data_IF_719064403641
#
_entry.id   IF_719064403641
#
_cell.length_a   1.000
_cell.length_b   1.000
_cell.length_c   1.000
_cell.angle_alpha   90.00
_cell.angle_beta   90.00
_cell.angle_gamma   90.00
#
_symmetry.space_group_name_H-M   'P 1'
#
loop_
_entity.id
_entity.type
_entity.pdbx_description
1 polymer ?
#
# COMPACT_ATOMS: atom_id res chain seq x y z
N UNK A 1 63.13 34.91 8.13
CA UNK A 1 63.14 34.88 9.52
C UNK A 1 61.91 35.31 9.78
N UNK A 2 60.98 34.76 10.70
CA UNK A 2 60.86 33.85 10.94
C UNK A 2 59.68 32.96 10.87
N UNK A 3 59.60 31.46 10.12
CA UNK A 3 58.75 30.70 9.81
C UNK A 3 58.89 29.80 10.91
N UNK A 4 58.88 30.42 12.36
CA UNK A 4 59.16 29.52 13.54
C UNK A 4 57.67 29.39 14.39
N UNK A 5 57.14 30.14 13.92
CA UNK A 5 55.86 30.13 15.50
C UNK A 5 54.60 29.14 14.02
N UNK A 6 54.66 29.06 13.41
CA UNK A 6 53.56 28.67 12.82
C UNK A 6 53.38 26.83 12.78
N UNK A 7 54.72 26.63 13.58
CA UNK A 7 55.04 25.33 13.59
C UNK A 7 54.76 24.41 14.57
N UNK A 8 54.93 24.94 15.51
CA UNK A 8 54.67 24.92 17.21
C UNK A 8 53.45 24.42 17.50
N UNK A 9 52.08 25.15 17.10
CA UNK A 9 50.85 25.25 17.58
C UNK A 9 50.77 23.42 16.68
N UNK A 10 51.06 23.26 15.39
CA UNK A 10 50.46 21.94 14.72
C UNK A 10 51.14 20.99 15.59
N UNK A 11 52.02 21.11 15.90
CA UNK A 11 52.75 19.94 16.63
C UNK A 11 52.38 19.49 18.40
N UNK A 12 51.68 20.33 18.79
CA UNK A 12 50.96 20.02 19.94
C UNK A 12 49.61 19.78 20.03
N UNK A 13 49.14 20.11 18.75
CA UNK A 13 47.55 19.73 18.22
C UNK A 13 47.97 18.01 17.57
N UNK A 14 48.99 18.01 17.12
CA UNK A 14 48.92 16.58 17.20
C UNK A 14 49.46 15.61 17.37
N UNK A 15 50.19 16.13 18.37
CA UNK A 15 50.70 15.14 20.09
C UNK A 15 49.44 14.78 20.36
N UNK A 16 48.25 15.71 21.12
CA UNK A 16 47.31 15.12 21.59
C UNK A 16 46.09 14.31 20.59
N UNK A 17 46.26 14.21 19.19
CA UNK A 17 45.25 13.68 18.73
C UNK A 17 46.18 12.50 18.52
N UNK A 18 47.24 12.43 18.32
CA UNK A 18 48.07 11.23 18.34
C UNK A 18 47.97 10.06 19.81
N UNK A 19 47.73 10.70 20.89
CA UNK A 19 47.30 9.90 22.00
C UNK A 19 46.69 10.11 22.49
N UNK A 20 45.27 10.67 21.65
CA UNK A 20 44.21 9.86 22.20
C UNK A 20 43.78 8.80 20.75
N UNK A 21 44.34 8.41 20.02
CA UNK A 21 44.48 7.57 18.75
C UNK A 21 44.93 6.10 19.24
N UNK A 22 46.45 6.46 20.31
CA UNK A 22 46.74 5.25 20.16
C UNK A 22 46.39 4.85 21.71
N UNK A 23 45.55 4.99 22.47
CA UNK A 23 44.43 4.78 23.71
C UNK A 23 43.00 4.14 23.33
N UNK A 24 42.48 4.54 22.41
CA UNK A 24 41.84 3.33 21.84
C UNK A 24 42.21 2.00 20.89
N UNK A 25 42.68 1.59 22.19
CA UNK A 25 42.57 0.17 22.32
C UNK A 25 41.76 -0.41 22.19
N UNK A 26 40.68 -1.36 21.16
CA UNK A 26 39.76 -2.46 21.01
C UNK A 26 39.37 -2.67 22.49
N UNK A 27 38.92 -1.67 23.37
CA UNK A 27 38.31 -2.84 24.30
C UNK A 27 37.13 -4.52 24.19
N UNK A 28 37.79 -5.74 24.40
CA UNK A 28 37.10 -6.50 24.38
C UNK A 28 35.82 -6.32 25.16
N UNK A 29 35.15 -6.63 24.45
CA UNK A 29 33.76 -6.87 25.55
C UNK A 29 34.00 -7.17 27.02
N UNK A 30 33.43 -6.50 27.84
CA UNK A 30 33.18 -6.95 28.99
C UNK A 30 33.22 -8.44 29.46
N UNK A 31 33.88 -8.84 30.02
CA UNK A 31 33.67 -10.45 29.94
C UNK A 31 32.18 -11.02 31.10
N UNK A 32 31.76 -9.68 31.69
CA UNK A 32 30.74 -9.98 32.43
C UNK A 32 29.60 -9.82 31.52
N UNK A 33 29.90 -8.62 30.63
CA UNK A 33 28.68 -8.52 29.36
C UNK A 33 28.36 -9.82 28.69
N UNK A 34 29.48 -10.33 28.16
CA UNK A 34 29.55 -11.91 27.48
C UNK A 34 28.97 -12.77 28.08
N UNK A 35 29.20 -12.87 29.74
CA UNK A 35 28.48 -13.98 30.46
C UNK A 35 26.99 -13.79 30.58
N UNK A 36 26.81 -12.45 30.88
CA UNK A 36 25.35 -12.09 31.30
C UNK A 36 24.49 -12.74 29.89
N UNK A 37 24.74 -11.93 28.06
CA UNK A 37 24.49 -12.78 27.46
C UNK A 37 24.22 -13.97 27.27
N UNK A 38 25.38 -14.67 27.34
CA UNK A 38 25.58 -16.00 27.26
C UNK A 38 24.41 -17.03 28.29
N UNK A 39 24.28 -16.05 29.48
CA UNK A 39 23.43 -16.19 30.47
C UNK A 39 21.16 -16.66 30.05
N UNK A 40 21.69 -15.30 29.26
CA UNK A 40 20.57 -14.63 28.68
C UNK A 40 20.02 -16.12 27.80
N UNK A 41 20.94 -16.30 26.86
CA UNK A 41 21.07 -16.88 26.01
C UNK A 41 20.21 -18.30 26.49
N UNK A 42 20.82 -19.01 27.09
CA UNK A 42 20.95 -20.44 28.02
C UNK A 42 19.16 -19.88 28.67
N UNK A 43 18.79 -19.17 29.04
CA UNK A 43 17.33 -19.36 29.83
C UNK A 43 16.60 -19.20 28.61
N UNK A 44 16.65 -18.50 27.49
CA UNK A 44 16.07 -18.69 26.37
C UNK A 44 15.92 -20.00 25.61
N UNK A 45 16.88 -20.35 25.93
CA UNK A 45 16.78 -21.89 25.12
C UNK A 45 16.20 -23.04 25.77
N UNK A 46 16.70 -22.63 26.94
CA UNK A 46 15.84 -23.67 28.00
C UNK A 46 14.42 -23.73 28.49
N UNK A 47 13.99 -22.23 27.63
CA UNK A 47 12.11 -21.94 27.93
C UNK A 47 11.77 -22.14 26.80
N UNK A 48 12.03 -22.48 25.74
CA UNK A 48 11.52 -22.66 24.22
C UNK A 48 11.90 -24.16 24.48
N UNK A 49 12.70 -24.95 24.84
CA UNK A 49 12.67 -26.58 25.35
C UNK A 49 11.46 -26.72 25.91
N UNK A 50 11.13 -26.05 27.09
CA UNK A 50 10.21 -26.32 28.09
C UNK A 50 8.90 -26.07 27.27
N UNK A 51 8.57 -24.69 25.98
CA UNK A 51 7.21 -24.50 25.80
C UNK A 51 7.30 -25.99 24.54
N UNK A 52 8.23 -26.59 23.97
CA UNK A 52 8.27 -27.31 23.32
C UNK A 52 7.89 -28.47 23.48
N UNK A 53 8.12 -28.83 24.88
CA UNK A 53 7.70 -30.20 25.44
C UNK A 53 6.50 -30.12 25.85
N UNK A 54 5.65 -29.03 26.40
CA UNK A 54 4.67 -28.51 26.83
C UNK A 54 3.25 -28.90 25.26
N UNK A 55 4.16 -27.82 24.35
CA UNK A 55 3.28 -28.54 22.79
C UNK A 55 3.29 -29.77 22.19
N UNK A 56 4.54 -30.76 22.27
CA UNK A 56 4.44 -31.79 22.71
C UNK A 56 3.25 -32.81 23.65
N UNK A 57 3.23 -32.43 24.51
CA UNK A 57 2.50 -32.87 25.62
C UNK A 57 0.89 -32.86 25.23
N UNK A 58 0.61 -31.23 25.45
CA UNK A 58 -0.71 -30.93 24.33
C UNK A 58 -1.11 -31.52 22.96
N UNK A 59 -0.18 -31.94 21.93
CA UNK A 59 -0.51 -32.65 20.81
C UNK A 59 -1.04 -34.14 21.01
N UNK A 60 -0.01 -34.76 22.23
CA UNK A 60 -0.45 -36.03 22.29
C UNK A 60 -1.80 -36.43 22.30
N UNK A 61 -2.95 -35.84 22.87
CA UNK A 61 -4.80 -35.95 22.91
C UNK A 61 -4.81 -35.60 21.77
N UNK A 62 -4.23 -34.89 20.70
CA UNK A 62 -5.05 -34.87 18.91
C UNK A 62 -4.64 -35.48 18.33
N UNK A 63 -3.68 -36.84 18.35
CA UNK A 63 -3.08 -37.97 17.73
C UNK A 63 -3.72 -38.99 17.91
N UNK A 64 -4.43 -39.26 18.86
CA UNK A 64 -5.22 -40.27 19.11
C UNK A 64 -6.76 -40.46 18.74
N UNK A 65 -7.22 -39.58 18.66
CA UNK A 65 -8.60 -39.22 17.99
C UNK A 65 -8.87 -39.73 16.64
N UNK A 66 -9.33 -40.74 16.18
CA UNK A 66 -9.53 -41.00 14.80
C UNK A 66 -11.33 -41.04 14.34
N UNK A 67 -11.36 -39.88 13.41
CA UNK A 67 -12.26 -39.78 13.09
C UNK A 67 -12.24 -39.51 11.41
N UNK A 68 -12.63 -41.02 11.18
CA UNK A 68 -12.40 -41.00 9.78
C UNK A 68 -12.41 -40.16 8.14
N UNK A 69 -11.37 -40.20 7.53
CA UNK A 69 -11.68 -39.77 6.36
C UNK A 69 -12.14 -40.25 5.65
N UNK A 70 -13.21 -39.90 4.27
CA UNK A 70 -13.44 -40.56 3.09
C UNK A 70 -13.48 -39.73 2.11
N UNK A 71 -12.31 -40.03 1.47
CA UNK A 71 -11.91 -39.51 0.15
C UNK A 71 -13.04 -40.55 -0.93
N UNK A 72 -13.54 -40.00 -1.70
CA UNK A 72 -14.33 -40.92 -3.13
C UNK A 72 -13.49 -40.44 -3.79
N UNK A 73 -12.84 -41.86 -4.57
CA UNK A 73 -12.72 -41.57 -6.26
C UNK A 73 -12.41 -42.96 -6.74
N UNK A 74 -14.00 -43.11 -8.12
CA UNK A 74 -13.79 -44.06 -8.55
C UNK A 74 -13.73 -45.59 -8.84
N UNK A 75 -14.34 -46.73 -8.76
CA UNK A 75 -13.94 -47.85 -8.95
C UNK A 75 -15.55 -48.86 -8.89
N UNK A 76 -15.45 -49.97 -9.89
CA UNK A 76 -16.66 -50.09 -10.66
C UNK A 76 -16.71 -51.78 -9.90
N UNK A 77 -18.51 -52.10 -9.95
CA UNK A 77 -18.76 -53.68 -9.57
C UNK A 77 -19.85 -53.89 -8.83
N UNK A 78 -20.90 -53.96 -8.65
CA UNK A 78 -21.92 -54.90 -8.34
C UNK A 78 -22.32 -55.21 -6.82
N UNK A 79 -23.40 -54.84 -6.75
CA UNK A 79 -24.53 -55.43 -6.09
C UNK A 79 -24.12 -56.44 -4.88
N UNK A 80 -24.31 -56.60 -3.34
CA UNK A 80 -25.83 -56.97 -2.65
C UNK A 80 -26.25 -57.44 -1.70
N UNK A 81 -27.47 -57.28 -0.74
CA UNK A 81 -27.69 -57.78 0.27
C UNK A 81 -27.15 -57.62 1.70
N UNK A 82 -28.25 -57.35 3.06
CA UNK A 82 -29.30 -57.03 3.07
C UNK A 82 -29.19 -57.02 4.92
N UNK A 83 -30.41 -55.88 5.18
CA UNK A 83 -31.13 -55.96 6.53
C UNK A 83 -30.52 -56.47 7.35
N UNK A 84 -30.84 -55.62 9.00
CA UNK A 84 -31.62 -55.74 9.96
C UNK A 84 -31.68 -55.05 11.08
N UNK A 85 -32.82 -54.03 11.54
CA UNK A 85 -32.99 -54.01 12.77
C UNK A 85 -32.61 -53.61 13.95
N UNK A 86 -32.65 -52.57 14.60
CA UNK A 86 -33.65 -52.20 15.51
C UNK A 86 -32.12 -51.86 17.00
N UNK A 87 -32.40 -51.45 17.81
CA UNK A 87 -33.52 -50.55 18.56
C UNK A 87 -33.06 -49.81 19.84
N UNK A 88 -34.00 -48.96 20.24
CA UNK A 88 -33.91 -48.15 21.84
C UNK A 88 -32.48 -47.97 22.15
N UNK A 89 -32.75 -46.53 22.84
CA UNK A 89 -33.53 -45.71 23.88
C UNK A 89 -32.82 -44.55 24.66
N UNK A 90 -33.43 -43.91 24.70
CA UNK A 90 -33.48 -42.60 25.34
C UNK A 90 -32.84 -42.01 26.57
N UNK A 91 -32.00 -41.44 26.73
CA UNK A 91 -32.20 -40.61 28.12
C UNK A 91 -30.99 -39.31 27.72
N UNK A 92 -31.59 -38.18 27.87
CA UNK A 92 -30.97 -36.66 28.52
C UNK A 92 -29.71 -35.96 28.51
N UNK A 93 -29.28 -35.36 27.72
CA UNK A 93 -27.98 -34.41 27.75
C UNK A 93 -28.21 -33.17 28.87
N UNK A 94 -27.74 -33.42 30.16
CA UNK A 94 -27.55 -31.55 30.56
C UNK A 94 -27.35 -30.56 29.73
N UNK A 95 -27.34 -29.27 29.97
CA UNK A 95 -27.10 -28.34 29.34
C UNK A 95 -26.08 -27.90 30.41
N UNK A 96 -24.55 -27.78 30.00
CA UNK A 96 -23.75 -27.36 30.37
C UNK A 96 -23.10 -25.87 29.72
N UNK A 97 -23.60 -24.64 30.25
CA UNK A 97 -22.93 -23.46 29.40
C UNK A 97 -21.84 -23.43 29.16
N UNK A 98 -20.85 -23.49 28.59
CA UNK A 98 -19.33 -22.85 28.34
C UNK A 98 -19.67 -21.71 27.41
N UNK A 99 -18.90 -20.43 27.73
CA UNK A 99 -19.07 -19.03 26.87
C UNK A 99 -17.99 -19.35 25.90
N UNK A 100 -18.15 -19.81 24.76
CA UNK A 100 -17.85 -19.34 23.59
C UNK A 100 -18.81 -18.92 22.73
N UNK A 101 -18.00 -17.95 22.19
CA UNK A 101 -19.06 -17.01 20.87
C UNK A 101 -19.23 -17.90 19.58
N UNK A 102 -19.95 -18.66 19.38
CA UNK A 102 -20.44 -19.49 18.35
C UNK A 102 -20.46 -19.23 17.05
N UNK A 103 -19.00 -18.56 16.56
CA UNK A 103 -19.29 -18.03 14.81
C UNK A 103 -19.58 -18.89 13.71
N UNK A 104 -20.77 -18.88 14.28
CA UNK A 104 -21.42 -19.81 12.96
C UNK A 104 -21.17 -18.92 11.71
N UNK A 105 -20.34 -19.81 11.18
CA UNK A 105 -19.60 -19.51 9.76
C UNK A 105 -21.10 -19.18 9.10
N UNK A 106 -21.57 -18.23 8.30
CA UNK A 106 -22.77 -18.23 7.47
C UNK A 106 -23.08 -18.93 6.13
N UNK A 107 -22.86 -20.40 6.57
CA UNK A 107 -22.93 -21.24 5.01
C UNK A 107 -23.92 -21.05 4.28
N UNK A 108 -24.85 -20.46 5.13
CA UNK A 108 -26.68 -20.50 4.47
C UNK A 108 -27.14 -19.48 4.38
N UNK A 109 -26.46 -18.16 3.86
CA UNK A 109 -26.89 -16.93 3.33
C UNK A 109 -26.87 -16.55 1.71
N UNK A 110 -27.24 -15.70 1.46
CA UNK A 110 -27.37 -15.52 -0.18
C UNK A 110 -26.01 -14.72 0.08
N UNK A 111 -25.58 -14.28 -1.49
CA UNK A 111 -23.71 -13.45 -1.17
C UNK A 111 -24.56 -13.32 -2.64
N UNK A 112 -24.06 -11.98 -2.98
CA UNK A 112 -23.75 -11.24 -4.18
C UNK A 112 -21.94 -10.59 -4.28
N UNK A 113 -22.07 -10.81 -5.67
CA UNK A 113 -20.47 -9.74 -6.31
C UNK A 113 -20.82 -8.70 -6.48
N UNK A 114 -19.97 -8.08 -5.70
CA UNK A 114 -19.99 -6.62 -5.86
C UNK A 114 -18.91 -5.82 -5.62
N UNK A 115 -18.46 -4.84 -6.40
CA UNK A 115 -17.54 -3.61 -6.29
C UNK A 115 -18.00 -2.56 -5.25
N UNK A 116 -16.63 -2.30 -4.43
CA UNK A 116 -16.59 -1.17 -3.32
C UNK A 116 -16.00 -0.06 -3.66
N UNK A 117 -16.05 0.98 -3.87
CA UNK A 117 -15.06 2.36 -3.91
C UNK A 117 -14.95 2.66 -2.56
N UNK A 118 -13.66 2.53 -2.47
CA UNK A 118 -13.36 2.90 -1.01
C UNK A 118 -11.84 3.78 -1.30
N UNK A 119 -12.41 4.53 0.01
CA UNK A 119 -11.06 5.73 0.41
C UNK A 119 -10.54 5.54 1.33
N UNK A 120 -9.40 5.97 1.65
CA UNK A 120 -8.67 5.91 2.75
C UNK A 120 -7.41 7.17 3.21
N UNK A 121 -6.90 7.49 4.30
CA UNK A 121 -5.57 8.33 4.25
C UNK A 121 -4.58 7.45 4.37
N UNK A 122 -3.54 7.79 3.76
CA UNK A 122 -2.54 6.37 3.77
C UNK A 122 -1.07 6.55 4.81
N UNK A 123 -1.50 7.54 5.92
CA UNK A 123 -0.12 8.30 6.34
C UNK A 123 0.17 7.04 7.50
N UNK A 124 -1.07 6.43 7.98
CA UNK A 124 -0.54 5.46 8.99
C UNK A 124 -0.03 3.66 8.44
N UNK A 125 -0.79 3.66 7.36
CA UNK A 125 -0.30 2.25 6.69
C UNK A 125 0.62 1.76 5.87
N UNK A 126 0.98 0.48 6.42
CA UNK A 126 1.99 0.12 5.28
C UNK A 126 1.77 -0.13 3.90
N UNK A 127 0.43 0.33 3.00
CA UNK A 127 0.31 0.30 1.97
C UNK A 127 -1.42 -0.34 2.05
N UNK A 128 -1.48 -0.59 0.85
CA UNK A 128 -3.04 -0.95 0.72
C UNK A 128 -3.18 -2.63 0.94
N UNK A 129 -2.41 -3.41 0.23
CA UNK A 129 -2.32 -4.40 0.37
C UNK A 129 -1.52 -5.40 1.19
N UNK A 130 -2.36 -6.49 1.82
CA UNK A 130 -2.40 -7.21 3.35
C UNK A 130 -0.77 -8.18 2.76
N UNK A 131 0.30 -8.04 3.09
CA UNK A 131 1.22 -8.84 3.37
C UNK A 131 1.94 -8.95 4.69
N UNK A 132 2.73 -10.58 4.45
CA UNK A 132 3.21 -11.32 6.13
C UNK A 132 3.60 -9.66 6.75
N UNK A 133 4.13 -9.81 7.80
CA UNK A 133 4.30 -8.57 8.97
C UNK A 133 4.35 -7.70 8.64
N UNK A 134 3.60 -6.60 7.75
CA UNK A 134 3.14 -5.28 7.73
C UNK A 134 1.56 -5.09 7.93
N UNK A 135 1.60 -4.59 8.63
CA UNK A 135 0.27 -4.26 9.79
C UNK A 135 0.56 -2.72 10.38
N UNK A 136 -0.55 -1.77 10.09
CA UNK A 136 -1.66 -2.00 9.72
C UNK A 136 -1.92 -1.91 8.07
N UNK A 137 -2.71 -2.53 7.70
CA UNK A 137 -2.61 -2.56 6.10
C UNK A 137 -4.27 -2.07 5.86
N UNK A 138 -4.57 -1.23 4.25
CA UNK A 138 -5.87 -0.76 4.28
C UNK A 138 -6.92 -2.28 4.21
N UNK A 139 -6.58 -2.89 3.66
CA UNK A 139 -6.69 -4.27 3.20
C UNK A 139 -7.25 -5.08 4.35
N UNK A 140 -6.28 -5.07 5.35
CA UNK A 140 -6.43 -5.42 6.42
C UNK A 140 -7.81 -5.15 7.57
N UNK A 141 -7.34 -4.00 7.35
CA UNK A 141 -8.82 -3.38 8.16
C UNK A 141 -10.62 -3.66 7.71
N UNK A 142 -10.14 -3.74 6.17
CA UNK A 142 -10.91 -3.87 5.54
C UNK A 142 -11.80 -5.50 5.60
N UNK A 143 -10.68 -5.60 5.60
CA UNK A 143 -11.56 -7.52 5.88
C UNK A 143 -11.96 -7.85 7.37
N UNK A 144 -11.43 -7.07 8.27
CA UNK A 144 -11.91 -7.06 9.97
C UNK A 144 -12.69 -6.77 9.66
N UNK A 145 -12.94 -5.32 9.11
CA UNK A 145 -14.70 -4.77 9.58
C UNK A 145 -15.53 -5.52 8.58
N UNK A 146 -15.34 -6.30 7.51
CA UNK A 146 -16.41 -7.27 7.13
C UNK A 146 -16.65 -8.18 7.62
N UNK A 147 -16.13 -8.97 8.21
CA UNK A 147 -16.17 -10.06 9.03
C UNK A 147 -16.44 -9.45 10.40
N UNK A 148 -16.04 -8.51 10.78
CA UNK A 148 -16.85 -8.04 11.94
C UNK A 148 -18.59 -7.53 11.63
N UNK A 149 -18.99 -7.18 10.65
CA UNK A 149 -20.24 -6.61 9.74
C UNK A 149 -21.29 -7.70 9.60
N UNK A 150 -20.72 -8.80 9.49
CA UNK A 150 -20.82 -10.47 9.30
C UNK A 150 -21.09 -9.96 7.67
N UNK A 151 -20.43 -9.74 6.66
CA UNK A 151 -20.81 -9.70 5.42
C UNK A 151 -20.04 -10.69 4.86
N UNK A 152 -18.75 -11.17 5.43
CA UNK A 152 -18.22 -12.02 4.54
C UNK A 152 -18.18 -13.55 5.01
N UNK A 153 -19.40 -14.35 3.63
CA UNK A 153 -19.68 -15.58 3.59
C UNK A 153 -18.73 -16.69 3.20
N UNK A 154 -18.36 -17.58 4.56
CA UNK A 154 -16.97 -18.47 3.96
C UNK A 154 -15.56 -17.02 4.11
N UNK A 155 -14.77 -17.97 3.98
CA UNK A 155 -13.15 -17.30 4.26
C UNK A 155 -12.58 -16.48 3.28
N UNK A 156 -11.78 -15.50 3.11
CA UNK A 156 -11.17 -14.81 2.56
C UNK A 156 -11.07 -15.28 0.94
N UNK A 157 -10.45 -16.06 1.04
CA UNK A 157 -10.35 -17.22 -0.49
C UNK A 157 -11.76 -17.29 -1.27
N UNK A 158 -12.63 -17.63 -0.39
CA UNK A 158 -14.06 -17.84 -1.02
C UNK A 158 -14.80 -16.57 -1.73
N UNK A 159 -14.32 -15.50 -1.39
CA UNK A 159 -15.10 -14.47 -1.68
C UNK A 159 -14.59 -13.68 -3.19
N UNK A 160 -13.65 -14.64 -3.46
CA UNK A 160 -13.19 -14.13 -5.36
C UNK A 160 -12.82 -12.56 -4.87
N UNK A 161 -11.96 -12.66 -4.29
CA UNK A 161 -11.59 -10.95 -3.66
C UNK A 161 -10.44 -10.46 -5.04
N UNK A 162 -10.81 -9.10 -5.68
CA UNK A 162 -9.59 -8.12 -6.41
C UNK A 162 -9.46 -7.40 -5.75
N UNK A 163 -8.68 -6.09 -6.17
CA UNK A 163 -8.71 -5.28 -6.32
C UNK A 163 -7.96 -4.14 -7.12
N UNK A 164 -8.24 -3.07 -7.51
CA UNK A 164 -7.68 -2.35 -8.69
C UNK A 164 -6.31 -2.11 -8.88
N UNK A 165 -5.60 -1.47 -7.33
CA UNK A 165 -4.48 -0.93 -7.73
C UNK A 165 -3.71 -1.56 -6.08
N UNK A 166 -2.62 -1.61 -6.16
CA UNK A 166 -2.04 -1.97 -5.00
C UNK A 166 -1.01 -0.10 -4.58
N UNK A 167 -1.60 0.42 -3.45
CA UNK A 167 -0.47 1.63 -3.21
C UNK A 167 0.39 1.45 -1.95
N UNK A 168 1.62 2.19 -2.12
CA UNK A 168 2.81 1.98 -1.52
C UNK A 168 2.09 2.54 0.22
N UNK A 169 3.37 2.31 0.96
CA UNK A 169 3.26 3.04 2.15
C UNK A 169 2.72 4.24 2.08
N UNK A 170 2.25 4.76 3.15
CA UNK A 170 1.63 6.66 3.43
C UNK A 170 0.68 6.76 2.17
N UNK A 171 0.63 6.23 0.95
CA UNK A 171 -0.45 6.78 -0.46
C UNK A 171 -1.76 6.81 0.16
N UNK A 172 -2.04 7.61 0.00
CA UNK A 172 -3.47 7.79 0.35
C UNK A 172 -4.48 7.71 -1.15
N UNK A 173 -5.64 7.35 -1.15
CA UNK A 173 -6.76 7.19 -2.03
C UNK A 173 -8.11 7.77 -1.54
N UNK A 174 -8.79 8.49 -2.42
CA UNK A 174 -10.09 8.35 -2.72
C UNK A 174 -11.17 7.72 -4.08
N UNK A 175 -10.34 6.80 -4.83
CA UNK A 175 -11.04 6.21 -5.75
C UNK A 175 -10.39 4.94 -5.75
N UNK A 176 -9.85 4.43 -4.55
CA UNK A 176 -9.66 2.38 -5.05
C UNK A 176 -10.55 1.77 -4.99
N UNK A 177 -10.65 0.73 -5.75
CA UNK A 177 -11.85 -0.57 -6.07
C UNK A 177 -11.60 -1.82 -5.26
N UNK A 178 -12.64 -2.33 -5.23
CA UNK A 178 -12.62 -3.76 -4.40
C UNK A 178 -13.75 -4.42 -5.48
N UNK A 179 -13.47 -6.04 -5.87
CA UNK A 179 -14.21 -6.77 -5.86
C UNK A 179 -14.76 -8.24 -4.94
N UNK A 180 -15.37 -8.20 -4.94
CA UNK A 180 -15.78 -9.23 -3.93
C UNK A 180 -17.08 -9.74 -3.53
N UNK A 181 -17.18 -10.92 -2.97
CA UNK A 181 -18.58 -11.79 -3.04
C UNK A 181 -18.80 -11.25 -1.46
N UNK A 182 -20.11 -10.93 -1.13
CA UNK A 182 -20.58 -10.35 0.39
C UNK A 182 -22.27 -10.77 0.26
N UNK A 183 -22.49 -11.32 1.78
CA UNK A 183 -23.63 -11.62 1.82
C UNK A 183 -24.37 -10.73 1.09
N UNK A 184 -25.83 -11.19 1.08
CA UNK A 184 -26.30 -10.22 -0.01
C UNK A 184 -28.34 -10.50 1.05
N UNK A 185 -29.34 -9.81 1.40
CA UNK A 185 -30.24 -10.01 1.59
C UNK A 185 -31.31 -10.32 0.33
N UNK A 186 -31.30 -9.75 -0.63
CA UNK A 186 -31.10 -10.81 -1.97
C UNK A 186 -30.93 -11.93 -2.72
N UNK A 187 -32.15 -12.30 -3.30
CA UNK A 187 -31.95 -13.67 -4.28
C UNK A 187 -31.32 -13.66 -5.15
N UNK A 188 -30.06 -14.18 -5.82
CA UNK A 188 -29.46 -13.95 -7.27
C UNK A 188 -30.58 -13.92 -8.47
N UNK A 189 -30.45 -13.43 -9.12
CA UNK A 189 -31.70 -13.99 -10.22
C UNK A 189 -31.65 -15.28 -10.95
N UNK A 190 -31.42 -15.98 -11.93
CA UNK A 190 -30.91 -17.56 -12.34
C UNK A 190 -30.15 -17.33 -13.60
N UNK A 191 -30.42 -15.57 -14.00
CA UNK A 191 -29.51 -15.68 -15.56
C UNK A 191 -28.68 -14.40 -15.40
N UNK A 192 -27.83 -13.95 -14.60
CA UNK A 192 -26.82 -12.69 -14.77
C UNK A 192 -26.29 -12.25 -16.14
N UNK A 193 -26.53 -12.83 -17.22
CA UNK A 193 -25.61 -12.18 -18.53
C UNK A 193 -25.96 -11.36 -19.04
N UNK A 194 -27.66 -10.36 -18.94
CA UNK A 194 -28.17 -9.94 -19.87
C UNK A 194 -28.49 -8.82 -18.70
N UNK A 195 -28.61 -8.54 -17.72
CA UNK A 195 -28.98 -7.98 -16.67
C UNK A 195 -28.83 -6.14 -16.66
N UNK A 196 -27.62 -5.78 -17.50
CA UNK A 196 -27.36 -4.47 -17.27
C UNK A 196 -28.39 -3.12 -17.53
N UNK A 197 -29.42 -3.42 -18.47
CA UNK A 197 -30.11 -2.46 -19.29
C UNK A 197 -31.55 -1.31 -18.44
N UNK A 198 -31.78 -2.39 -17.41
CA UNK A 198 -32.82 -1.69 -16.63
C UNK A 198 -32.13 -1.09 -14.74
N UNK A 199 -31.30 -0.66 -14.58
CA UNK A 199 -30.57 -0.80 -13.25
C UNK A 199 -32.00 0.04 -12.13
N UNK A 200 -32.24 1.05 -12.61
CA UNK A 200 -33.62 1.75 -11.68
C UNK A 200 -33.88 1.23 -10.41
N UNK A 201 -34.52 -0.18 -10.95
CA UNK A 201 -36.03 -0.44 -9.95
C UNK A 201 -35.70 -1.90 -8.89
N UNK A 202 -34.65 -2.03 -9.30
CA UNK A 202 -34.65 -3.69 -8.18
C UNK A 202 -33.29 -3.92 -7.22
N UNK A 203 -33.44 -2.85 -6.37
CA UNK A 203 -32.41 -3.52 -5.26
C UNK A 203 -33.33 -2.73 -3.70
N UNK A 204 -33.79 -2.78 -3.79
CA UNK A 204 -35.02 -2.47 -2.71
C UNK A 204 -34.74 -3.84 -1.75
N UNK A 205 -34.71 -3.66 -0.37
CA UNK A 205 -34.50 -4.32 1.06
C UNK A 205 -33.15 -5.06 0.80
N UNK A 206 -32.32 -4.43 -0.15
CA UNK A 206 -30.91 -5.13 -0.33
C UNK A 206 -29.91 -4.47 1.06
N UNK A 207 -28.70 -4.92 1.37
CA UNK A 207 -28.31 -4.28 2.29
C UNK A 207 -27.00 -3.20 2.12
N UNK A 208 -27.08 -1.68 2.86
CA UNK A 208 -26.70 -1.04 2.98
C UNK A 208 -25.32 -0.82 3.01
N UNK A 209 -24.18 -1.31 2.45
CA UNK A 209 -23.17 -2.08 2.53
C UNK A 209 -22.01 -0.42 2.75
N UNK A 210 -22.72 0.67 2.36
CA UNK A 210 -22.01 1.88 3.04
C UNK A 210 -22.07 2.55 4.00
N UNK A 211 -23.39 2.12 4.90
CA UNK A 211 -23.55 2.25 6.66
C UNK A 211 -23.54 1.38 7.24
N UNK A 212 -22.94 0.06 6.56
CA UNK A 212 -22.54 -1.30 7.44
C UNK A 212 -21.60 -1.09 7.59
N UNK A 213 -20.59 -1.19 6.39
CA UNK A 213 -19.11 -0.92 6.77
C UNK A 213 -18.49 -0.02 6.86
N UNK A 214 -19.20 1.16 7.18
CA UNK A 214 -18.47 2.35 7.43
C UNK A 214 -18.49 2.51 8.74
N UNK A 215 -19.53 1.85 10.05
CA UNK A 215 -20.07 1.89 11.22
C UNK A 215 -18.71 1.51 11.65
N UNK A 216 -18.19 0.00 11.25
CA UNK A 216 -16.87 -0.93 11.95
C UNK A 216 -15.67 0.00 11.35
N UNK A 217 -15.31 0.22 10.16
CA UNK A 217 -14.30 0.83 10.04
C UNK A 217 -13.54 1.49 10.68
N UNK A 218 -12.20 1.93 11.02
CA UNK A 218 -11.49 2.72 11.60
C UNK A 218 -11.82 4.22 10.28
N UNK A 219 -11.65 5.50 11.04
CA UNK A 219 -11.98 7.11 10.64
C UNK A 219 -11.45 6.99 9.16
N UNK A 220 -10.26 6.49 9.29
CA UNK A 220 -9.55 7.03 8.06
C UNK A 220 -9.27 5.95 6.70
N UNK A 221 -10.47 5.35 6.95
CA UNK A 221 -11.21 4.28 6.15
C UNK A 221 -12.63 4.42 5.52
N UNK A 222 -12.76 4.87 4.47
CA UNK A 222 -14.41 4.97 4.43
C UNK A 222 -14.90 4.23 2.44
N UNK A 223 -16.28 3.48 3.08
CA UNK A 223 -16.55 3.02 2.16
C UNK A 223 -17.16 4.54 1.02
N UNK A 224 -16.93 4.90 -0.04
CA UNK A 224 -17.58 5.67 -0.58
C UNK A 224 -19.01 5.49 -1.58
N UNK A 225 -19.35 4.03 -1.87
CA UNK A 225 -20.29 3.63 -2.73
C UNK A 225 -20.38 2.13 -2.78
N UNK A 226 -21.08 1.58 -3.59
CA UNK A 226 -21.34 -0.01 -4.02
C UNK A 226 -21.55 -0.45 -5.24
N UNK A 227 -21.54 -1.30 -6.12
CA UNK A 227 -22.00 -1.42 -6.83
C UNK A 227 -22.21 -2.66 -7.70
N UNK A 228 -23.31 -3.54 -7.51
CA UNK A 228 -23.40 -5.31 -8.18
C UNK A 228 -22.53 -5.08 -9.48
N UNK A 229 -21.81 -6.22 -9.80
CA UNK A 229 -20.90 -6.30 -10.82
C UNK A 229 -21.00 -7.76 -10.85
N UNK A 230 -20.87 -8.14 -12.60
CA UNK A 230 -21.13 -9.87 -13.16
C UNK A 230 -20.58 -10.50 -12.31
N UNK A 231 -19.97 -11.94 -12.46
CA UNK A 231 -18.96 -12.88 -11.76
C UNK A 231 -17.65 -12.34 -12.62
N UNK A 232 -17.50 -12.55 -13.44
CA UNK A 232 -16.42 -12.11 -14.74
C UNK A 232 -15.59 -10.71 -14.59
N UNK A 233 -16.06 -9.84 -13.74
CA UNK A 233 -15.31 -8.40 -13.21
C UNK A 233 -14.46 -8.87 -12.44
N UNK A 234 -13.27 -8.13 -12.69
CA UNK A 234 -12.04 -7.72 -11.75
C UNK A 234 -11.76 -6.37 -11.62
N UNK A 235 -11.78 -5.92 -10.46
CA UNK A 235 -11.36 -4.52 -10.11
C UNK A 235 -9.73 -4.33 -10.68
N UNK A 236 -8.84 -5.52 -11.25
CA UNK A 236 -8.09 -5.06 -11.86
C UNK A 236 -7.65 -4.99 -12.89
N UNK A 237 -8.30 -5.91 -13.77
CA UNK A 237 -8.63 -6.09 -15.31
C UNK A 237 -9.69 -5.82 -15.89
N UNK A 238 -10.03 -5.18 -15.56
CA UNK A 238 -11.81 -4.34 -15.87
C UNK A 238 -11.41 -2.86 -15.84
N UNK A 239 -10.54 -2.62 -15.36
CA UNK A 239 -10.33 -1.31 -15.44
C UNK A 239 -9.17 -0.32 -16.20
N UNK A 240 -10.06 0.52 -16.80
CA UNK A 240 -10.00 1.10 -18.23
C UNK A 240 -8.28 1.84 -17.93
N UNK A 241 -8.62 3.01 -16.42
CA UNK A 241 -7.84 3.92 -16.15
C UNK A 241 -7.77 4.04 -14.93
N UNK A 242 -6.24 4.45 -14.64
CA UNK A 242 -6.63 5.21 -12.79
C UNK A 242 -5.89 6.49 -13.08
N UNK A 243 -6.72 7.44 -12.34
CA UNK A 243 -6.35 8.86 -12.29
C UNK A 243 -5.38 9.34 -10.75
N UNK A 244 -4.74 9.32 -10.79
CA UNK A 244 -3.45 9.75 -9.96
C UNK A 244 -3.21 11.48 -9.60
N UNK A 245 -3.71 12.34 -8.29
CA UNK A 245 -3.31 13.94 -8.30
C UNK A 245 -2.27 13.61 -6.82
N UNK A 246 -0.76 14.65 -7.73
CA UNK A 246 -0.26 15.01 -6.79
C UNK A 246 0.56 15.98 -5.84
N UNK A 247 0.05 16.23 -4.79
CA UNK A 247 -0.04 17.73 -4.54
C UNK A 247 1.51 18.52 -4.09
N UNK A 248 1.76 19.68 -4.36
CA UNK A 248 2.98 20.60 -4.06
C UNK A 248 2.77 21.54 -3.94
N UNK A 249 4.20 22.44 -2.81
CA UNK A 249 3.61 23.72 -3.09
C UNK A 249 4.90 24.27 -4.20
N UNK A 250 4.21 25.63 -4.82
CA UNK A 250 4.93 25.64 -6.12
C UNK A 250 5.96 26.62 -5.81
N UNK A 251 6.02 27.09 -4.94
CA UNK A 251 7.54 28.10 -4.39
C UNK A 251 8.91 28.01 -4.90
N UNK A 252 9.37 28.68 -5.80
CA UNK A 252 10.93 28.45 -6.25
C UNK A 252 10.78 27.21 -7.39
N UNK A 253 9.68 26.98 -7.90
CA UNK A 253 9.84 25.67 -9.39
C UNK A 253 9.28 26.43 -10.11
N UNK A 254 9.95 26.33 -11.13
CA UNK A 254 9.49 26.72 -12.93
C UNK A 254 8.67 25.69 -13.31
N UNK A 255 7.54 26.60 -12.93
CA UNK A 255 5.75 25.22 -13.29
C UNK A 255 5.92 25.28 -14.74
N UNK A 256 6.28 26.06 -16.01
CA UNK A 256 6.28 26.09 -17.31
C UNK A 256 7.25 24.86 -17.78
N UNK A 257 8.45 24.88 -17.18
CA UNK A 257 9.76 24.08 -17.85
C UNK A 257 8.96 22.37 -16.72
N UNK A 258 8.00 22.63 -16.07
CA UNK A 258 8.01 20.94 -14.92
C UNK A 258 6.81 21.01 -16.03
N UNK A 259 5.54 21.82 -16.82
CA UNK A 259 4.71 21.49 -17.62
C UNK A 259 5.15 20.74 -19.09
N UNK A 260 6.63 21.46 -19.63
CA UNK A 260 7.47 21.05 -20.43
C UNK A 260 7.95 19.19 -20.14
N UNK A 261 8.55 19.41 -19.48
CA UNK A 261 8.65 18.09 -18.82
C UNK A 261 7.58 17.21 -18.68
N UNK A 262 6.49 17.39 -18.37
CA UNK A 262 5.38 16.71 -17.75
C UNK A 262 4.61 16.05 -19.41
N UNK A 263 4.59 16.73 -20.37
CA UNK A 263 4.13 16.30 -21.34
C UNK A 263 4.81 15.70 -22.52
N UNK A 264 6.44 14.87 -21.87
CA UNK A 264 6.61 14.25 -22.89
C UNK A 264 6.18 12.71 -22.37
N UNK A 265 6.20 12.56 -21.10
CA UNK A 265 5.71 11.15 -20.62
C UNK A 265 4.33 10.80 -21.14
N UNK A 266 3.56 12.23 -22.08
CA UNK A 266 1.66 11.46 -22.83
C UNK A 266 2.39 10.39 -23.92
N UNK A 267 1.69 9.60 -24.05
CA UNK A 267 1.97 8.37 -25.11
C UNK A 267 2.07 6.77 -24.54
N UNK A 268 2.84 6.25 -25.34
CA UNK A 268 3.23 4.89 -24.48
C UNK A 268 4.36 4.67 -24.88
N UNK A 269 5.38 4.59 -23.72
CA UNK A 269 6.85 4.92 -23.49
C UNK A 269 7.20 3.48 -22.54
N UNK A 270 8.74 3.15 -22.55
CA UNK A 270 8.92 2.79 -21.86
C UNK A 270 9.68 3.09 -20.53
N UNK A 271 8.96 2.54 -19.55
CA UNK A 271 9.38 3.07 -18.02
C UNK A 271 9.83 2.97 -17.46
N UNK A 272 10.92 2.00 -17.68
CA UNK A 272 11.75 1.40 -16.60
C UNK A 272 13.04 2.01 -15.69
N UNK A 273 13.12 3.60 -16.57
CA UNK A 273 13.76 4.03 -15.37
C UNK A 273 12.99 5.13 -14.78
N UNK A 274 11.49 4.81 -14.85
CA UNK A 274 10.76 5.79 -14.02
C UNK A 274 10.20 5.01 -13.45
N UNK A 275 10.47 3.39 -12.75
CA UNK A 275 9.80 2.61 -11.76
C UNK A 275 11.00 2.09 -11.13
N UNK A 276 10.68 1.16 -10.10
CA UNK A 276 11.11 0.45 -8.76
C UNK A 276 11.12 -0.62 -9.79
N UNK A 277 12.66 -0.97 -10.04
CA UNK A 277 12.78 -2.29 -11.02
C UNK A 277 12.29 -3.51 -10.04
N UNK A 278 11.83 -4.43 -10.80
CA UNK A 278 11.29 -5.93 -10.73
C UNK A 278 11.19 -6.99 -11.34
N UNK A 279 12.49 -6.95 -11.63
CA UNK A 279 12.85 -8.07 -12.45
C UNK A 279 12.49 -8.90 -12.36
N UNK A 280 11.77 -9.54 -11.74
CA UNK A 280 11.45 -11.06 -10.82
C UNK A 280 9.53 -11.75 -11.64
N UNK A 281 9.02 -10.17 -10.94
CA UNK A 281 7.67 -9.95 -11.45
C UNK A 281 7.29 -9.18 -12.88
N UNK A 282 8.11 -8.53 -13.66
CA UNK A 282 7.74 -7.49 -14.44
C UNK A 282 8.95 -7.45 -15.33
N UNK A 283 7.98 -8.23 -16.62
CA UNK A 283 9.09 -8.00 -17.67
C UNK A 283 8.98 -6.97 -19.13
N UNK A 284 7.72 -6.50 -19.05
CA UNK A 284 6.61 -5.66 -19.86
C UNK A 284 7.03 -4.29 -19.25
N UNK A 285 7.86 -3.35 -19.53
CA UNK A 285 7.93 -1.69 -19.12
C UNK A 285 7.16 -0.76 -19.55
N UNK A 286 6.69 -1.00 -20.64
CA UNK A 286 5.85 -0.56 -21.15
C UNK A 286 4.94 0.12 -20.75
N UNK A 287 4.16 1.44 -20.62
CA UNK A 287 2.91 2.04 -20.77
C UNK A 287 2.68 3.21 -21.10
N UNK A 288 1.11 3.09 -21.04
CA UNK A 288 0.55 4.51 -21.66
C UNK A 288 -0.09 5.80 -21.10
N UNK A 289 0.40 6.72 -20.81
CA UNK A 289 -0.15 7.49 -20.17
C UNK A 289 -0.84 8.66 -21.00
N UNK A 290 -1.68 8.56 -20.65
CA UNK A 290 -3.30 9.45 -21.25
C UNK A 290 -2.86 11.35 -21.17
N UNK A 291 -2.74 11.11 -19.92
CA UNK A 291 -2.82 12.59 -19.44
C UNK A 291 -1.66 12.90 -18.57
N UNK A 292 -1.01 14.34 -18.61
CA UNK A 292 0.15 14.69 -17.56
C UNK A 292 -0.14 16.08 -17.47
N UNK A 293 -1.18 16.94 -16.66
CA UNK A 293 -1.27 18.41 -16.19
C UNK A 293 -0.58 18.96 -14.73
N UNK A 294 -0.41 19.86 -15.03
CA UNK A 294 -0.13 20.73 -13.93
C UNK A 294 -1.32 22.13 -13.57
N UNK A 295 -1.75 21.89 -12.53
CA UNK A 295 -3.19 22.67 -12.34
C UNK A 295 -2.88 23.48 -10.87
N UNK A 296 -3.71 24.81 -10.86
CA UNK A 296 -3.41 25.28 -9.05
C UNK A 296 -4.57 24.27 -8.29
N UNK A 297 -4.46 25.19 -7.30
CA UNK A 297 -5.52 24.57 -6.47
C UNK A 297 -6.01 25.90 -5.61
N UNK A 298 -7.24 26.13 -5.12
CA UNK A 298 -7.71 26.95 -4.33
C UNK A 298 -7.10 27.03 -2.72
N UNK A 299 -5.88 27.03 -2.62
CA UNK A 299 -4.90 26.54 -1.74
C UNK A 299 -3.97 27.81 -1.32
N UNK A 300 -3.75 28.53 -0.60
CA UNK A 300 -2.62 29.46 -0.24
C UNK A 300 -2.18 29.43 1.20
N UNK A 301 -0.82 29.22 1.22
CA UNK A 301 -0.04 29.63 2.80
C UNK A 301 1.11 30.46 2.53
N UNK A 302 1.25 31.70 3.20
CA UNK A 302 2.40 32.48 3.34
C UNK A 302 2.80 32.75 1.87
N UNK A 303 2.05 33.17 0.90
CA UNK A 303 1.85 33.81 -0.51
C UNK A 303 2.30 32.62 -1.23
N UNK A 304 2.67 30.86 -0.75
CA UNK A 304 2.48 30.11 -1.81
C UNK A 304 1.84 28.97 -1.97
N UNK A 305 1.41 29.36 -3.58
CA UNK A 305 -0.15 28.57 -4.38
C UNK A 305 0.11 26.75 -3.73
N UNK A 306 -0.73 26.04 -3.28
CA UNK A 306 -0.44 24.65 -3.58
C UNK A 306 -0.96 24.34 -5.49
N UNK A 307 -0.27 23.59 -6.36
CA UNK A 307 -0.58 23.16 -7.06
C UNK A 307 -0.52 21.21 -7.14
N UNK A 308 -1.03 20.76 -8.12
CA UNK A 308 -1.52 19.36 -8.43
C UNK A 308 -1.11 19.11 -9.42
N UNK A 309 0.24 17.78 -9.84
CA UNK A 309 -0.05 17.06 -11.27
C UNK A 309 -1.57 16.32 -11.04
N UNK A 310 -1.74 15.63 -12.34
CA UNK A 310 -3.10 14.87 -12.27
C UNK A 310 -2.71 14.47 -13.56
N UNK A 311 -2.45 13.01 -12.98
CA UNK A 311 -1.57 11.82 -13.89
C UNK A 311 -2.82 10.32 -14.45
N UNK A 312 -2.81 10.33 -15.60
CA UNK A 312 -3.88 9.52 -15.93
C UNK A 312 -3.35 8.99 -16.96
N UNK A 313 -3.52 7.76 -16.61
CA UNK A 313 -2.40 6.35 -17.83
C UNK A 313 -3.34 5.15 -17.22
N UNK A 314 -3.30 3.86 -18.57
CA UNK A 314 -4.27 2.56 -18.83
C UNK A 314 -4.01 1.99 -17.12
N UNK A 315 -2.25 1.73 -16.90
CA UNK A 315 -1.47 1.39 -15.83
C UNK A 315 -0.47 1.75 -15.32
N UNK A 316 0.23 1.21 -14.52
CA UNK A 316 1.43 1.90 -13.76
C UNK A 316 2.55 1.05 -12.89
N UNK A 317 3.41 0.94 -13.17
CA UNK A 317 4.53 -0.13 -13.12
C UNK A 317 4.61 0.10 -10.94
N UNK A 318 5.33 -0.11 -10.61
CA UNK A 318 5.76 0.32 -9.28
C UNK A 318 6.55 1.58 -8.98
N UNK A 319 6.03 1.95 -7.70
CA UNK A 319 6.56 3.17 -7.82
C UNK A 319 6.66 4.84 -8.79
N UNK A 320 5.75 4.10 -10.15
CA UNK A 320 5.78 4.93 -11.23
C UNK A 320 5.91 6.39 -11.24
N UNK A 321 4.33 6.78 -10.87
CA UNK A 321 3.83 7.76 -10.61
C UNK A 321 5.13 8.84 -9.65
N UNK A 322 5.91 8.27 -8.44
CA UNK A 322 6.39 9.47 -7.81
C UNK A 322 7.83 8.95 -8.42
N UNK A 323 8.44 8.47 -9.21
CA UNK A 323 9.43 8.10 -9.94
C UNK A 323 9.33 9.53 -11.07
N UNK A 324 8.17 9.67 -11.98
CA UNK A 324 8.19 10.72 -12.57
C UNK A 324 7.83 12.28 -12.51
N UNK A 325 7.77 12.32 -11.07
CA UNK A 325 7.22 13.46 -10.43
C UNK A 325 8.74 13.83 -9.85
N UNK A 326 9.72 12.73 -9.17
CA UNK A 326 10.81 12.96 -8.83
C UNK A 326 11.50 13.94 -9.66
N UNK A 327 11.87 13.53 -11.25
CA UNK A 327 12.29 14.04 -12.32
C UNK A 327 11.78 15.42 -12.66
N UNK A 328 10.01 15.49 -12.60
CA UNK A 328 9.63 16.82 -12.75
C UNK A 328 9.87 17.70 -12.27
N UNK A 329 10.30 17.33 -10.10
CA UNK A 329 10.60 18.06 -9.70
C UNK A 329 11.89 18.82 -9.80
N UNK A 330 13.18 17.57 -10.32
CA UNK A 330 14.63 18.40 -10.54
C UNK A 330 14.64 19.63 -11.91
N UNK A 331 13.58 18.92 -12.69
CA UNK A 331 13.55 20.25 -14.10
C UNK A 331 13.09 21.77 -13.70
N UNK A 332 12.04 21.39 -12.81
CA UNK A 332 10.85 22.37 -11.92
C UNK A 332 12.12 23.28 -10.28
N UNK A 333 13.10 22.61 -10.19
CA UNK A 333 14.13 23.18 -9.72
C UNK A 333 15.56 24.04 -10.49
N UNK A 334 15.20 23.75 -11.82
CA UNK A 334 16.93 23.76 -12.55
C UNK A 334 17.63 23.11 -12.24
N UNK A 335 17.46 22.12 -12.11
CA UNK A 335 18.77 20.52 -11.75
C UNK A 335 19.07 19.87 -13.19
N UNK A 336 17.71 19.68 -13.70
CA UNK A 336 17.95 18.92 -15.05
C UNK A 336 17.14 20.22 -16.32
N UNK A 337 17.42 19.52 -17.29
CA UNK A 337 16.67 20.53 -18.55
C UNK A 337 15.81 19.39 -18.68
N UNK A 338 14.32 20.05 -19.30
CA UNK A 338 13.26 19.12 -19.41
C UNK A 338 13.62 17.88 -20.47
N UNK A 339 14.79 17.91 -21.55
CA UNK A 339 14.33 17.05 -22.46
C UNK A 339 15.63 15.38 -21.58
N UNK A 340 15.49 16.00 -20.64
CA UNK A 340 16.20 14.92 -19.56
C UNK A 340 14.73 13.68 -19.47
N UNK A 341 13.97 13.90 -19.45
CA UNK A 341 12.51 12.63 -19.81
C UNK A 341 12.63 12.27 -21.15
N UNK A 342 12.93 12.67 -22.63
CA UNK A 342 13.53 11.77 -23.22
C UNK A 342 14.34 11.06 -22.98
N UNK A 343 15.61 11.28 -22.97
CA UNK A 343 16.72 10.63 -22.76
C UNK A 343 16.54 9.70 -22.03
N UNK A 344 15.06 9.78 -20.60
CA UNK A 344 15.50 8.40 -19.57
C UNK A 344 14.04 7.76 -20.27
N UNK A 345 12.95 7.89 -20.87
CA UNK A 345 12.13 7.47 -21.64
C UNK A 345 12.64 6.47 -23.01
N UNK A 346 14.25 6.75 -23.50
CA UNK A 346 14.64 5.77 -24.29
C UNK A 346 15.73 4.59 -23.86
N UNK A 347 15.54 3.59 -23.56
CA UNK A 347 16.40 2.70 -22.96
C UNK A 347 17.61 2.59 -24.11
N UNK A 348 17.64 2.98 -25.36
CA UNK A 348 19.07 3.11 -25.95
C UNK A 348 19.60 3.73 -25.23
N UNK A 349 19.30 4.91 -25.10
CA UNK A 349 20.56 6.28 -24.49
C UNK A 349 20.41 5.97 -23.36
N UNK A 350 19.32 5.36 -22.26
CA UNK A 350 19.77 5.04 -21.40
C UNK A 350 19.64 3.81 -20.79
N UNK A 351 19.72 2.96 -20.81
CA UNK A 351 20.17 1.42 -20.62
C UNK A 351 19.78 0.67 -19.20
N UNK A 352 20.26 2.08 -18.48
CA UNK A 352 20.17 1.82 -17.07
C UNK A 352 19.55 3.14 -15.80
N UNK A 353 18.55 2.41 -14.75
CA UNK A 353 18.06 3.81 -14.61
C UNK A 353 19.49 4.44 -13.35
N UNK A 354 19.16 6.17 -13.38
CA UNK A 354 20.17 6.43 -13.19
C UNK A 354 19.66 6.29 -12.01
N UNK A 355 20.38 6.78 -10.24
CA UNK A 355 19.84 6.82 -8.88
C UNK A 355 19.67 8.37 -9.03
N UNK A 356 18.58 8.32 -8.32
CA UNK A 356 17.66 9.69 -7.96
C UNK A 356 16.58 9.21 -6.63
N UNK A 357 16.02 10.15 -5.71
CA UNK A 357 15.07 10.15 -4.51
C UNK A 357 13.80 10.08 -5.07
N UNK A 358 13.32 9.32 -4.98
CA UNK A 358 11.84 9.60 -5.11
C UNK A 358 11.07 10.24 -4.73
N UNK A 359 10.24 11.11 -5.18
CA UNK A 359 8.83 11.99 -4.68
C UNK A 359 8.33 11.31 -3.61
N UNK A 360 7.90 12.25 -2.00
CA UNK A 360 7.42 11.91 -1.35
C UNK A 360 6.31 11.40 -1.71
N UNK A 361 5.69 9.62 -0.34
CA UNK A 361 4.58 9.18 -0.85
C UNK A 361 3.64 9.88 -0.07
N UNK A 362 3.15 10.88 0.66
CA UNK A 362 2.00 11.55 1.38
C UNK A 362 1.44 12.22 0.18
N UNK A 363 2.08 13.33 -0.48
CA UNK A 363 0.97 13.70 -1.09
C UNK A 363 0.06 13.25 -2.27
N UNK A 364 0.88 11.52 -2.83
CA UNK A 364 0.29 11.19 -3.81
C UNK A 364 -1.09 10.83 -3.11
N UNK A 365 -2.13 10.66 -4.08
CA UNK A 365 -3.46 10.21 -3.87
C UNK A 365 -4.00 9.42 -5.40
N UNK A 366 -4.86 8.37 -5.05
CA UNK A 366 -5.17 7.14 -6.16
C UNK A 366 -6.57 7.81 -6.05
N UNK A 367 -6.55 8.93 -7.28
CA UNK A 367 -8.37 9.99 -7.52
C UNK A 367 -9.22 9.02 -8.07
N UNK A 368 -9.09 8.23 -8.82
CA UNK A 368 -10.00 7.30 -9.78
C UNK A 368 -9.55 6.13 -10.22
N UNK A 369 -10.43 5.58 -10.20
CA UNK A 369 -10.53 4.20 -11.26
C UNK A 369 -12.03 3.82 -12.60
N UNK A 370 -11.58 4.02 -13.36
CA UNK A 370 -12.53 4.19 -14.43
C UNK A 370 -12.97 2.74 -14.71
N UNK A 371 -14.23 2.22 -15.06
CA UNK A 371 -14.67 1.28 -15.37
C UNK A 371 -15.57 0.91 -16.55
N UNK A 372 -15.95 0.18 -17.55
CA UNK A 372 -17.36 0.38 -18.18
C UNK A 372 -18.54 0.02 -17.41
N UNK A 373 -19.76 0.47 -17.51
CA UNK A 373 -20.86 0.08 -16.91
C UNK A 373 -20.93 0.21 -15.32
N UNK A 374 -19.68 0.48 -14.40
CA UNK A 374 -19.55 0.58 -13.27
C UNK A 374 -20.64 1.59 -13.03
N UNK A 375 -21.83 1.93 -11.87
CA UNK A 375 -22.34 2.87 -11.25
C UNK A 375 -22.37 2.63 -9.82
N UNK A 376 -21.66 3.45 -9.17
CA UNK A 376 -21.52 3.30 -7.88
C UNK A 376 -22.69 3.92 -6.94
N UNK A 377 -23.07 3.25 -6.26
CA UNK A 377 -24.74 3.78 -4.99
C UNK A 377 -23.91 3.87 -3.79
N UNK A 378 -25.12 4.82 -3.43
CA UNK A 378 -24.66 5.31 -2.10
C UNK A 378 -26.58 5.78 -1.88
N UNK A 379 -27.32 5.15 -0.33
CA UNK A 379 -27.44 6.00 -0.12
C UNK A 379 -27.75 7.37 0.92
N UNK A 380 -28.88 8.14 0.60
CA UNK A 380 -28.51 9.80 1.32
C UNK A 380 -28.40 9.43 2.29
N UNK A 381 -28.92 8.92 3.53
CA UNK A 381 -28.39 8.63 4.60
C UNK A 381 -26.93 8.77 5.08
N UNK A 382 -26.26 7.58 4.27
CA UNK A 382 -25.22 7.30 4.06
C UNK A 382 -23.99 8.22 3.25
N UNK A 383 -24.05 8.81 2.45
CA UNK A 383 -24.11 10.22 1.65
C UNK A 383 -23.86 11.16 2.90
N UNK A 384 -24.66 11.63 3.71
CA UNK A 384 -24.52 12.37 4.46
C UNK A 384 -23.75 12.38 5.68
N UNK A 385 -23.31 11.33 6.14
CA UNK A 385 -22.81 10.98 7.41
C UNK A 385 -21.57 11.18 6.84
N UNK A 386 -21.00 10.49 5.53
CA UNK A 386 -20.00 10.70 4.72
C UNK A 386 -19.58 12.02 4.20
N UNK A 387 -20.36 12.66 4.37
CA UNK A 387 -19.91 14.38 4.30
C UNK A 387 -20.03 14.80 5.72
N UNK A 388 -20.91 15.00 6.43
CA UNK A 388 -20.13 15.49 7.83
C UNK A 388 -18.92 14.93 8.82
N UNK A 389 -18.92 13.41 8.29
CA UNK A 389 -17.83 12.76 8.66
C UNK A 389 -15.89 13.47 7.91
N UNK A 390 -15.96 13.87 6.49
CA UNK A 390 -15.13 14.15 6.01
C UNK A 390 -15.19 15.90 6.46
N UNK A 391 -16.16 16.51 6.65
CA UNK A 391 -16.57 17.87 7.46
C UNK A 391 -15.63 18.10 8.17
N UNK A 392 -15.95 17.54 9.26
CA UNK A 392 -15.47 17.08 10.07
C UNK A 392 -13.56 17.29 10.91
N UNK A 393 -12.99 16.48 9.81
CA UNK A 393 -12.31 15.68 9.25
C UNK A 393 -11.66 17.00 8.71
N UNK A 394 -11.67 17.78 7.97
CA UNK A 394 -11.47 19.26 7.04
C UNK A 394 -10.98 20.34 8.67
N UNK A 395 -11.66 19.95 9.32
CA UNK A 395 -12.28 20.75 10.94
C UNK A 395 -11.13 20.85 11.38
N UNK A 396 -10.99 19.66 11.98
CA UNK A 396 -9.97 19.00 13.04
C UNK A 396 -8.41 19.08 12.05
N UNK A 397 -8.40 18.93 10.99
CA UNK A 397 -6.62 19.54 10.14
C UNK A 397 -7.13 21.20 10.15
N UNK A 398 -7.87 21.68 9.94
CA UNK A 398 -7.57 23.14 9.82
C UNK A 398 -7.60 23.74 11.79
N UNK A 399 -7.75 22.91 12.44
CA UNK A 399 -7.42 23.41 13.78
C UNK A 399 -6.10 23.27 14.20
N UNK A 400 -5.38 21.82 13.81
CA UNK A 400 -4.22 21.38 14.20
C UNK A 400 -3.12 22.52 12.92
N UNK A 401 -3.67 23.07 12.23
CA UNK A 401 -2.79 23.93 11.31
C UNK A 401 -3.00 25.38 12.09
N UNK A 402 -4.03 25.73 12.56
CA UNK A 402 -3.70 27.18 13.56
C UNK A 402 -3.29 27.08 14.60
N UNK A 403 -2.70 25.87 15.19
CA UNK A 403 -2.29 25.30 16.60
C UNK A 403 -0.62 25.60 16.25
N UNK A 404 -0.20 24.36 15.17
CA UNK A 404 1.38 25.06 14.52
C UNK A 404 1.03 26.09 14.11
N UNK A 405 0.44 27.16 13.46
CA UNK A 405 0.62 28.74 13.24
C UNK A 405 1.04 29.26 14.46
N UNK A 406 0.12 29.13 15.28
CA UNK A 406 0.52 29.83 16.82
C UNK A 406 2.06 29.40 17.19
N UNK A 407 2.24 28.05 16.87
CA UNK A 407 3.77 27.56 17.80
C UNK A 407 4.81 27.97 17.22
N UNK A 408 4.33 28.42 15.66
CA UNK A 408 5.82 28.98 14.92
C UNK A 408 5.81 30.57 15.00
N UNK A 409 4.91 31.01 15.07
CA UNK A 409 4.86 32.30 15.85
C UNK A 409 5.59 32.50 17.38
N UNK A 410 5.72 31.67 17.75
CA UNK A 410 6.27 31.65 19.28
C UNK A 410 7.06 31.43 19.24
N UNK A 411 7.68 30.67 17.94
CA UNK A 411 9.41 30.36 18.45
C UNK A 411 10.21 32.13 17.69
N UNK A 412 11.24 32.12 18.74
CA UNK A 412 11.97 33.31 19.00
C UNK A 412 12.54 33.53 17.69
N UNK A 413 12.27 35.07 17.53
CA UNK A 413 12.99 35.92 16.52
C UNK A 413 14.28 35.52 16.14
N UNK A 414 15.24 35.08 15.04
CA UNK A 414 16.75 35.06 14.73
C UNK A 414 17.15 36.05 15.33
N UNK A 415 17.54 36.53 16.50
CA UNK A 415 18.45 37.75 16.66
C UNK A 415 19.39 38.24 15.44
N UNK A 416 18.94 39.12 14.58
CA UNK A 416 19.13 39.72 13.32
C UNK A 416 20.35 39.90 13.29
N UNK A 417 21.41 39.45 12.95
CA UNK A 417 22.18 40.01 11.89
C UNK A 417 21.82 40.00 10.48
N UNK A 418 21.28 41.41 10.67
CA UNK A 418 21.35 42.07 9.11
C UNK A 418 23.06 41.80 8.20
N UNK A 419 23.01 40.31 7.42
CA UNK A 419 23.74 40.23 6.33
C UNK A 419 22.75 39.65 5.12
N UNK A 420 22.68 40.63 4.09
CA UNK A 420 22.60 40.28 2.63
C UNK A 420 23.85 39.17 2.77
N UNK A 421 23.33 38.35 3.09
CA UNK A 421 23.44 36.79 2.82
C UNK A 421 22.57 36.27 2.18
N UNK A 422 22.08 35.74 1.25
CA UNK A 422 22.37 35.03 0.61
C UNK A 422 22.73 33.87 1.19
N UNK A 423 22.39 32.89 2.27
CA UNK A 423 22.86 31.77 2.36
C UNK A 423 22.70 31.01 1.50
N UNK A 424 24.06 30.83 0.80
CA UNK A 424 24.34 29.59 -0.15
C UNK A 424 23.72 28.39 0.80
N UNK A 425 22.73 28.20 0.37
CA UNK A 425 22.33 26.50 0.88
C UNK A 425 23.87 25.75 0.39
N UNK A 426 23.96 25.38 0.78
CA UNK A 426 25.89 24.64 0.67
C UNK A 426 24.80 23.85 -0.65
N UNK A 427 25.11 24.09 -1.84
CA UNK A 427 24.34 23.84 -3.12
C UNK A 427 25.31 22.08 -2.71
N UNK A 428 24.69 21.35 -2.59
CA UNK A 428 24.75 19.78 -2.73
C UNK A 428 25.02 19.70 -3.86
N UNK A 429 26.10 19.80 -4.62
CA UNK A 429 26.42 19.50 -6.12
C UNK A 429 25.97 18.50 -6.24
N UNK A 430 24.32 18.99 -7.32
CA UNK A 430 23.62 18.81 -8.04
C UNK A 430 24.75 17.79 -9.13
N UNK A 431 24.42 16.68 -9.40
CA UNK A 431 25.31 15.52 -10.37
C UNK A 431 23.92 15.52 -11.04
N UNK A 432 24.59 15.51 -12.23
CA UNK A 432 23.22 15.52 -13.47
C UNK A 432 22.90 14.07 -13.05
N UNK A 433 21.63 13.69 -13.53
CA UNK A 433 21.19 12.02 -13.27
C UNK A 433 22.14 11.09 -14.45
N UNK A 434 22.81 11.86 -15.99
CA UNK A 434 23.60 11.24 -16.79
C UNK A 434 24.41 10.72 -16.27
N UNK A 435 25.34 11.71 -15.26
CA UNK A 435 26.77 11.55 -14.54
C UNK A 435 26.44 10.94 -13.20
N UNK A 436 25.48 10.23 -12.86
CA UNK A 436 24.79 9.31 -11.87
C UNK A 436 25.69 8.13 -11.95
N UNK A 437 25.57 6.96 -10.83
CA UNK A 437 25.97 5.27 -10.95
C UNK A 437 24.12 5.40 -11.00
N UNK A 438 24.11 4.04 -11.89
CA UNK A 438 22.79 3.40 -12.02
C UNK A 438 22.83 2.30 -11.44
N UNK A 439 21.23 1.88 -11.61
CA UNK A 439 21.63 0.35 -10.73
C UNK A 439 21.68 -0.54 -11.38
N UNK A 440 22.18 -2.00 -10.95
CA UNK A 440 22.70 -3.04 -11.38
C UNK A 440 21.88 -3.10 -12.34
N UNK A 441 22.57 -4.04 -13.26
CA UNK A 441 22.50 -4.68 -14.66
C UNK A 441 21.66 -6.26 -13.73
N UNK A 442 20.13 -6.48 -13.83
CA UNK A 442 19.64 -7.22 -13.87
C UNK A 442 19.68 -8.40 -15.06
N UNK A 443 21.35 -9.33 -15.31
CA UNK A 443 21.14 -10.40 -16.40
C UNK A 443 20.21 -11.59 -15.98
N UNK A 444 19.34 -12.10 -16.45
CA UNK A 444 18.24 -13.28 -15.73
C UNK A 444 19.41 -14.56 -16.15
N UNK A 445 19.62 -15.69 -14.82
CA UNK A 445 19.54 -16.23 -15.20
C UNK A 445 19.50 -17.71 -16.19
N UNK A 446 20.34 -18.08 -17.10
CA UNK A 446 20.00 -18.64 -18.34
C UNK A 446 19.43 -20.06 -17.91
N UNK A 447 18.71 -19.89 -16.81
CA UNK A 447 18.04 -21.54 -16.71
C UNK A 447 16.88 -22.01 -17.29
N UNK A 448 16.24 -20.94 -17.94
CA UNK A 448 14.62 -21.61 -17.85
C UNK A 448 14.64 -21.68 -19.53
N UNK A 449 15.40 -21.76 -20.47
CA UNK A 449 15.34 -22.02 -21.90
C UNK A 449 15.43 -23.48 -22.49
N UNK A 450 14.73 -24.03 -21.72
CA UNK A 450 13.95 -26.23 -22.24
C UNK A 450 12.75 -26.48 -21.25
N UNK A 451 12.16 -26.37 -22.25
CA UNK A 451 10.56 -26.51 -22.07
C UNK A 451 9.59 -25.76 -23.17
N UNK A 452 9.40 -25.59 -24.30
CA UNK A 452 8.18 -24.23 -24.83
C UNK A 452 8.79 -25.23 -26.62
N UNK A 453 8.60 -26.36 -27.05
CA UNK A 453 8.66 -26.51 -28.36
C UNK A 453 8.13 -28.36 -28.26
N UNK A 454 7.39 -28.10 -29.59
CA UNK A 454 6.34 -29.42 -29.10
C UNK A 454 4.92 -28.84 -28.69
N UNK A 455 3.84 -28.50 -28.81
CA UNK A 455 3.90 -28.70 -30.31
C UNK A 455 2.50 -28.07 -31.09
#
# INVERSE_FOLDING_TARGET
>A
MDGAELFTDITETTGAIRKTLEANEFQPFDGNQIASLQSQLRLLQDRVKELEEENSKLSSPLASCCCSERRMNFGDRSCSIEKSTESGTTKKKSVERTTGYNTRILDHCSKRYIALKVMYFGQRFYGFASEAQMEPTVESEIFRALEKARLLVGGRKESCYSRCGRTDKGVSSVGQVIALYLRSNLKDPPNAENSCHNAEEQHDGEIDYVRVINKVLPNDIRVLGWCPVPVGFSARFSCLRRKYKYFFWGANLDISAMERAGKKFVGEHDFRNFCKMDAANVHNYRRCIMSFDISPCDVRTEGNLLWAFNIEGSAFLWHQVRCMVAVVFMVGQGLEDPDVVDILLDPLRTPRKPQYVMASENPLVLHSCEFEGVKFRCSSDAGEALQLHLSNEIRTYKLQAAIFKEALLSCLPNDGSSSDNRKLKKKNSHVALLSRPTERSFTYPSFLRRAACQT
#
